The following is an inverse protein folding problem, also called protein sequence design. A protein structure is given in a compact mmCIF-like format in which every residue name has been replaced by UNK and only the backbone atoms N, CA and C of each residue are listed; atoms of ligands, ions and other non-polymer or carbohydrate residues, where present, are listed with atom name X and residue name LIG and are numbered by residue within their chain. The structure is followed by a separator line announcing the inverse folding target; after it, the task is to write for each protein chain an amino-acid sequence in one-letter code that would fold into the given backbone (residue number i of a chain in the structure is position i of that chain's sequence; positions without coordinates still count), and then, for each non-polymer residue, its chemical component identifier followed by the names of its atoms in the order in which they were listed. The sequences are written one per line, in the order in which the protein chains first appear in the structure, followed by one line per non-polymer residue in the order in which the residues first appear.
data_IF_610457623069
#
_entry.id   IF_610457623069
#
_cell.length_a   1.000
_cell.length_b   1.000
_cell.length_c   1.000
_cell.angle_alpha   90.00
_cell.angle_beta   90.00
_cell.angle_gamma   90.00
#
_symmetry.space_group_name_H-M   'P 1'
#
loop_
_entity.id
_entity.type
_entity.pdbx_description
1 polymer ?
#
# COMPACT_ATOMS: atom_id res chain seq x y z
N UNK A 1 -18.68 -4.79 -23.42
CA UNK A 1 -17.87 -3.00 -23.25
C UNK A 1 -16.69 -3.39 -22.36
N UNK A 2 -17.19 -3.67 -21.10
CA UNK A 2 -16.66 -3.06 -20.19
C UNK A 2 -15.15 -3.93 -19.91
N UNK A 3 -15.13 -5.06 -20.61
CA UNK A 3 -13.93 -5.89 -20.55
C UNK A 3 -13.02 -5.61 -21.28
N UNK A 4 -13.13 -4.82 -22.30
CA UNK A 4 -11.94 -4.59 -23.65
C UNK A 4 -11.13 -3.03 -22.83
N UNK A 5 -12.47 -2.35 -22.16
CA UNK A 5 -11.82 -1.21 -21.68
C UNK A 5 -10.83 -1.67 -20.29
N UNK A 6 -11.04 -2.95 -19.75
CA UNK A 6 -10.74 -2.83 -18.68
C UNK A 6 -8.99 -3.43 -18.94
N UNK A 7 -9.17 -4.42 -20.13
CA UNK A 7 -7.94 -5.04 -20.47
C UNK A 7 -6.94 -4.23 -20.97
N UNK A 8 -7.66 -2.82 -21.73
CA UNK A 8 -6.26 -1.95 -22.21
C UNK A 8 -6.25 -0.81 -20.96
N UNK A 9 -6.71 -0.80 -19.96
CA UNK A 9 -6.31 -0.51 -19.08
C UNK A 9 -5.52 -0.61 -18.21
N UNK A 10 -5.55 -2.14 -17.73
CA UNK A 10 -4.43 -3.30 -16.88
C UNK A 10 -3.12 -2.86 -17.95
N UNK A 11 -3.13 -3.29 -19.33
CA UNK A 11 -1.63 -2.86 -20.49
C UNK A 11 -1.25 -1.43 -19.99
N UNK A 12 -1.84 -0.48 -19.74
CA UNK A 12 -1.24 0.94 -19.43
C UNK A 12 -0.49 0.84 -18.12
N UNK A 13 -1.51 0.33 -17.19
CA UNK A 13 -0.86 0.33 -15.95
C UNK A 13 0.42 -0.49 -15.31
N UNK A 14 0.59 -1.86 -16.22
CA UNK A 14 1.56 -2.51 -16.38
C UNK A 14 2.96 -1.95 -16.96
N UNK A 15 2.84 -1.84 -17.87
CA UNK A 15 4.19 -0.62 -18.13
C UNK A 15 4.37 0.36 -17.46
N UNK A 16 3.32 1.58 -16.96
CA UNK A 16 3.30 2.48 -16.15
C UNK A 16 4.28 1.92 -14.52
N UNK A 17 3.93 1.32 -14.53
CA UNK A 17 4.64 -0.01 -13.30
C UNK A 17 5.89 -0.27 -13.33
N UNK A 18 6.40 -1.01 -14.75
CA UNK A 18 7.57 -1.79 -14.86
C UNK A 18 8.56 0.06 -15.20
N UNK A 19 8.25 0.83 -15.69
CA UNK A 19 8.73 2.11 -16.05
C UNK A 19 8.84 2.84 -15.32
N UNK A 20 8.45 2.66 -13.85
CA UNK A 20 7.77 3.86 -13.16
C UNK A 20 7.47 5.19 -13.02
N UNK A 21 6.68 4.91 -13.58
CA UNK A 21 5.76 6.54 -14.35
C UNK A 21 4.61 6.70 -13.21
N UNK A 22 5.22 6.81 -11.85
CA UNK A 22 3.82 6.70 -10.85
C UNK A 22 3.38 8.05 -11.00
N UNK A 23 3.66 9.32 -11.38
CA UNK A 23 3.18 10.77 -11.02
C UNK A 23 2.16 10.60 -12.77
N UNK A 24 2.72 9.35 -14.14
CA UNK A 24 1.29 9.17 -14.58
C UNK A 24 -0.03 8.57 -14.22
N UNK A 25 0.21 7.32 -13.69
CA UNK A 25 -0.22 6.69 -12.80
C UNK A 25 -1.61 8.02 -11.58
N UNK A 26 -0.71 8.55 -11.07
CA UNK A 26 -2.01 9.47 -10.11
C UNK A 26 -2.34 10.59 -10.97
N UNK A 27 -1.77 11.37 -11.89
CA UNK A 27 -2.60 12.21 -12.53
C UNK A 27 -3.47 11.85 -13.72
N UNK A 28 -3.81 10.65 -14.19
CA UNK A 28 -4.73 9.44 -14.62
C UNK A 28 -5.60 9.15 -14.20
N UNK A 29 -5.69 9.35 -12.90
CA UNK A 29 -6.53 8.69 -11.75
C UNK A 29 -8.03 9.66 -12.26
N UNK A 30 -9.29 8.77 -12.69
CA UNK A 30 -10.05 9.23 -12.68
C UNK A 30 -11.18 9.19 -11.43
N UNK A 31 -11.53 10.29 -10.75
CA UNK A 31 -12.03 10.62 -9.41
C UNK A 31 -13.65 9.87 -9.52
N UNK A 32 -14.03 9.75 -10.63
CA UNK A 32 -15.37 9.39 -10.65
C UNK A 32 -15.20 7.69 -10.65
N UNK A 33 -14.21 7.28 -10.87
CA UNK A 33 -14.38 5.74 -11.34
C UNK A 33 -13.36 4.97 -10.37
N UNK A 34 -14.75 4.17 -9.58
CA UNK A 34 -14.31 3.35 -8.54
C UNK A 34 -14.20 1.66 -8.63
N UNK A 35 -12.82 1.82 -9.56
CA UNK A 35 -12.61 0.13 -9.59
C UNK A 35 -11.57 -0.34 -8.76
N UNK A 36 -11.16 -0.93 -7.99
CA UNK A 36 -10.31 -1.57 -6.76
C UNK A 36 -9.01 -1.85 -7.75
N UNK A 37 -8.81 -2.04 -8.72
CA UNK A 37 -7.65 -2.57 -9.35
C UNK A 37 -6.73 -0.80 -9.81
N UNK A 38 -7.79 0.12 -9.86
CA UNK A 38 -6.95 1.37 -10.41
C UNK A 38 -6.39 1.76 -9.09
N UNK A 39 -7.57 1.47 -7.95
CA UNK A 39 -7.45 2.63 -6.67
C UNK A 39 -5.81 1.67 -6.12
N UNK A 40 -5.64 0.51 -6.31
CA UNK A 40 -4.65 -0.46 -6.08
C UNK A 40 -3.18 -0.26 -6.62
N UNK A 41 -3.46 -0.18 -7.87
CA UNK A 41 -2.17 1.13 -9.31
C UNK A 41 -2.03 2.56 -8.22
N UNK A 42 -3.26 3.09 -7.98
CA UNK A 42 -3.13 4.41 -7.51
C UNK A 42 -2.59 4.48 -5.90
N UNK A 43 -2.91 3.67 -5.02
CA UNK A 43 -2.57 3.35 -4.17
C UNK A 43 -0.56 3.18 -3.72
N UNK A 44 -0.66 2.10 -4.52
CA UNK A 44 0.69 1.96 -5.33
C UNK A 44 2.05 2.81 -5.48
N UNK A 45 1.19 3.34 -6.22
CA UNK A 45 2.18 4.99 -6.58
C UNK A 45 2.26 5.99 -6.02
N UNK A 46 1.45 6.12 -5.05
CA UNK A 46 1.31 7.12 -3.82
C UNK A 46 2.35 7.05 -2.74
N UNK A 47 2.28 5.55 -2.41
CA UNK A 47 3.67 4.86 -1.50
C UNK A 47 5.21 5.06 -2.07
N UNK A 48 5.16 4.45 -3.25
CA UNK A 48 6.09 5.03 -4.35
C UNK A 48 6.69 6.21 -4.08
N UNK A 49 5.45 7.04 -4.20
CA UNK A 49 6.06 8.95 -3.93
C UNK A 49 6.25 9.19 -2.86
N UNK A 50 5.73 8.55 -1.49
CA UNK A 50 6.21 8.52 -0.38
C UNK A 50 4.90 10.02 0.51
N UNK A 51 4.58 10.08 -0.66
CA UNK A 51 2.77 10.69 -0.22
C UNK A 51 1.61 10.16 0.29
N UNK A 52 1.88 8.58 0.37
CA UNK A 52 -0.14 8.10 0.78
C UNK A 52 0.01 7.92 1.87
N UNK A 53 0.40 8.77 3.45
CA UNK A 53 0.15 9.14 4.40
C UNK A 53 -0.94 10.27 4.44
N UNK A 54 -0.57 11.36 3.49
CA UNK A 54 -0.74 12.55 3.65
C UNK A 54 -2.27 12.69 2.08
N UNK A 55 -2.26 11.84 1.78
CA UNK A 55 -2.66 11.99 -0.14
C UNK A 55 -4.01 11.15 0.21
N UNK A 56 -3.77 9.62 0.71
CA UNK A 56 -4.62 8.86 0.76
C UNK A 56 -5.96 9.33 0.68
N UNK A 57 -6.78 10.18 1.26
CA UNK A 57 -8.05 10.55 1.43
C UNK A 57 -8.62 12.18 0.19
N UNK A 58 -7.43 12.00 -0.75
CA UNK A 58 -7.47 13.19 -1.72
C UNK A 58 -8.45 12.52 -3.06
N UNK A 59 -8.27 10.97 -3.10
CA UNK A 59 -8.93 10.19 -3.79
C UNK A 59 -9.72 9.62 -3.15
N UNK A 60 -10.94 8.77 -4.10
CA UNK A 60 -11.97 8.05 -3.73
C UNK A 60 -11.46 6.59 -2.93
N UNK A 61 -11.92 6.45 -1.77
CA UNK A 61 -11.05 5.02 -1.02
C UNK A 61 -12.58 3.88 -1.33
N UNK A 62 -12.45 2.77 -1.13
CA UNK A 62 -13.33 2.09 -1.14
C UNK A 62 -13.23 0.65 -0.10
N UNK A 63 -12.45 1.48 1.29
CA UNK A 63 -12.45 0.44 2.42
C UNK A 63 -11.10 -0.11 1.75
N UNK A 64 -10.51 -0.96 2.66
CA UNK A 64 -8.97 -1.92 2.80
C UNK A 64 -8.84 -2.38 1.41
N UNK A 65 -9.68 -2.91 0.26
CA UNK A 65 -9.87 -3.24 -0.86
C UNK A 65 -9.18 -2.56 -2.03
N UNK A 66 -9.24 -1.14 -1.51
CA UNK A 66 -8.69 -0.23 -2.11
C UNK A 66 -6.99 -0.26 -2.48
N UNK A 67 -6.55 -0.77 -1.22
CA UNK A 67 -5.35 -1.08 -0.67
C UNK A 67 -4.96 -2.43 -1.95
N UNK A 68 -5.43 -3.78 -1.75
CA UNK A 68 -4.97 -5.00 -1.94
C UNK A 68 -6.82 -5.23 -2.08
N UNK A 69 -6.79 -5.45 -2.88
CA UNK A 69 -8.66 -6.09 -3.70
C UNK A 69 -8.82 -7.25 -3.34
N UNK A 70 -9.77 -8.01 -3.01
CA UNK A 70 -10.08 -9.47 -2.87
C UNK A 70 -9.21 -10.36 -4.58
N UNK A 71 -8.59 -11.42 -3.42
CA UNK A 71 -8.31 -12.26 -5.09
C UNK A 71 -9.04 -12.90 -6.37
N UNK A 72 -9.16 -12.99 -7.14
CA UNK A 72 -10.41 -13.27 -8.42
C UNK A 72 -9.28 -14.54 -9.08
N UNK A 73 -8.08 -15.11 -8.83
CA UNK A 73 -7.35 -15.38 -9.77
C UNK A 73 -7.28 -14.94 -11.19
N UNK A 74 -7.76 -13.74 -11.92
CA UNK A 74 -7.12 -12.56 -12.70
C UNK A 74 -5.50 -12.48 -13.06
N UNK A 75 -4.89 -12.56 -14.11
CA UNK A 75 -3.73 -11.93 -14.30
C UNK A 75 -3.21 -11.14 -14.21
N UNK A 76 -4.20 -9.71 -14.08
CA UNK A 76 -3.93 -8.45 -14.07
C UNK A 76 -3.87 -8.15 -12.25
N UNK A 77 -4.67 -9.32 -11.62
CA UNK A 77 -4.81 -9.11 -10.24
C UNK A 77 -3.35 -9.50 -9.73
N UNK A 78 -2.98 -10.65 -10.09
CA UNK A 78 -1.84 -11.14 -9.70
C UNK A 78 -0.90 -10.97 -10.28
N UNK A 79 -0.34 -9.62 -11.27
CA UNK A 79 0.43 -9.24 -11.82
C UNK A 79 0.69 -7.72 -10.44
N UNK A 80 -0.58 -6.96 -10.68
CA UNK A 80 -0.73 -5.89 -9.36
C UNK A 80 0.05 -6.31 -7.62
N UNK A 81 -0.59 -7.74 -7.58
CA UNK A 81 -0.40 -7.93 -5.97
C UNK A 81 1.17 -8.37 -5.88
N UNK A 82 1.69 -9.00 -6.61
CA UNK A 82 3.17 -9.31 -6.87
C UNK A 82 4.01 -7.79 -6.61
N UNK A 83 3.73 -6.97 -7.47
CA UNK A 83 4.41 -5.32 -7.00
C UNK A 83 3.54 -4.75 -5.72
N UNK A 84 2.95 -5.10 -5.25
CA UNK A 84 1.89 -4.58 -4.07
C UNK A 84 2.99 -5.11 -3.00
N UNK A 85 2.88 -6.57 -2.79
CA UNK A 85 3.56 -7.53 -1.83
C UNK A 85 5.10 -7.67 -1.77
N UNK A 86 5.91 -6.83 -2.95
CA UNK A 86 7.47 -6.85 -3.05
C UNK A 86 7.83 -5.33 -2.86
N UNK A 87 6.35 -4.46 -3.10
CA UNK A 87 6.94 -3.09 -1.99
C UNK A 87 7.00 -3.00 -0.78
N UNK A 88 5.89 -3.56 0.01
CA UNK A 88 5.89 -3.45 1.47
C UNK A 88 6.60 -4.48 1.89
N UNK A 89 7.80 -5.29 1.27
CA UNK A 89 9.03 -6.04 1.77
C UNK A 89 7.86 -7.59 1.72
N UNK A 90 6.91 -8.35 1.90
CA UNK A 90 6.52 -9.48 1.58
C UNK A 90 6.88 -10.59 0.57
N UNK A 91 8.34 -10.51 0.37
CA UNK A 91 8.53 -11.41 -0.73
C UNK A 91 8.65 -12.94 -1.12
N UNK A 92 7.92 -13.31 0.09
CA UNK A 92 6.92 -14.81 -0.13
C UNK A 92 5.88 -14.44 -1.30
N UNK A 93 4.94 -13.55 -0.66
CA UNK A 93 3.68 -13.41 -1.87
C UNK A 93 3.91 -12.85 -3.13
N UNK A 94 4.87 -11.97 -2.99
CA UNK A 94 5.12 -11.00 -4.52
C UNK A 94 5.68 -12.16 -5.32
N UNK A 95 6.74 -13.36 -4.84
CA UNK A 95 7.35 -14.52 -5.66
C UNK A 95 6.04 -15.04 -5.66
N UNK A 96 4.98 -15.71 -5.10
CA UNK A 96 3.80 -16.76 -5.38
C UNK A 96 3.27 -15.58 -6.83
N UNK A 97 2.70 -14.68 -6.52
CA UNK A 97 2.07 -14.15 -7.57
C UNK A 97 2.96 -13.84 -8.46
N UNK A 98 4.09 -13.53 -8.52
CA UNK A 98 4.94 -13.43 -9.70
C UNK A 98 4.77 -14.80 -10.40
N UNK A 99 5.13 -16.13 -10.16
CA UNK A 99 5.50 -16.76 -10.50
C UNK A 99 4.42 -17.34 -10.39
N UNK A 100 3.21 -17.70 -10.53
CA UNK A 100 1.48 -17.53 -10.76
C UNK A 100 1.09 -16.84 -12.08
N UNK A 101 1.61 -15.86 -12.42
CA UNK A 101 1.35 -14.80 -12.96
C UNK A 101 2.46 -14.98 -14.55
N UNK A 102 3.54 -15.68 -14.56
CA UNK A 102 4.39 -15.74 -15.30
C UNK A 102 4.29 -17.40 -15.94
N UNK A 103 3.90 -18.34 -15.24
CA UNK A 103 3.25 -19.77 -15.92
C UNK A 103 1.97 -19.38 -16.42
N UNK A 104 1.05 -18.59 -16.04
CA UNK A 104 -0.56 -18.30 -16.98
C UNK A 104 -0.39 -17.45 -17.96
N UNK A 105 0.98 -17.27 -18.57
CA UNK A 105 1.08 -16.32 -20.06
C UNK A 105 2.24 -17.57 -20.43
N UNK A 106 1.41 -17.51 -22.00
CA UNK A 106 2.22 -18.70 -22.93
C UNK A 106 3.32 -18.27 -23.51
N UNK A 107 4.17 -17.37 -23.36
CA UNK A 107 5.28 -16.39 -23.34
C UNK A 107 6.24 -16.18 -22.35
N UNK A 108 5.69 -15.99 -21.00
CA UNK A 108 6.13 -15.56 -19.96
C UNK A 108 6.11 -14.13 -19.66
N UNK A 109 6.43 -13.44 -18.49
CA UNK A 109 6.00 -12.20 -18.39
C UNK A 109 8.07 -11.48 -17.97
N UNK A 110 8.35 -10.98 -18.69
CA UNK A 110 9.52 -10.21 -18.45
C UNK A 110 9.70 -9.78 -16.97
N UNK A 111 8.42 -8.94 -16.95
CA UNK A 111 8.76 -8.00 -15.22
C UNK A 111 8.44 -9.16 -14.33
N UNK A 112 7.69 -10.65 -14.62
CA UNK A 112 7.52 -11.26 -13.72
C UNK A 112 8.88 -11.92 -14.02
N UNK A 113 9.54 -12.32 -14.60
CA UNK A 113 10.34 -12.34 -14.23
C UNK A 113 12.33 -11.82 -13.56
N UNK A 114 11.84 -10.28 -13.91
CA UNK A 114 12.87 -9.49 -13.79
C UNK A 114 12.62 -9.83 -11.95
N UNK A 115 11.46 -9.50 -11.18
CA UNK A 115 10.73 -9.94 -9.81
C UNK A 115 11.20 -10.95 -9.44
N UNK A 116 11.24 -12.35 -10.15
CA UNK A 116 11.48 -13.57 -10.09
C UNK A 116 13.69 -13.56 -9.55
N UNK A 117 13.99 -12.91 -10.64
CA UNK A 117 15.41 -12.79 -10.11
C UNK A 117 15.60 -11.95 -8.72
N UNK A 118 14.84 -10.86 -8.72
CA UNK A 118 15.45 -10.04 -7.01
C UNK A 118 15.03 -10.79 -6.16
N UNK A 119 13.80 -11.32 -5.93
CA UNK A 119 13.36 -12.51 -4.90
C UNK A 119 14.06 -13.50 -4.48
N UNK A 120 14.75 -14.30 -5.70
CA UNK A 120 15.72 -15.45 -5.70
C UNK A 120 16.92 -14.86 -4.83
N UNK A 121 17.04 -13.55 -5.26
CA UNK A 121 18.57 -12.82 -4.81
C UNK A 121 18.53 -12.46 -3.58
N UNK A 122 17.08 -11.95 -3.10
CA UNK A 122 16.96 -11.52 -1.26
C UNK A 122 17.10 -13.17 -0.55
N UNK A 123 16.60 -14.02 -1.33
CA UNK A 123 16.48 -15.46 -0.71
C UNK A 123 18.24 -16.15 -0.88
N UNK A 124 19.03 -15.63 -1.40
CA UNK A 124 20.23 -16.27 -1.74
C UNK A 124 19.88 -17.55 -2.61
N UNK A 125 19.11 -17.74 -3.18
CA UNK A 125 18.98 -18.69 -3.86
C UNK A 125 19.21 -18.78 -5.58
N UNK A 126 20.85 -18.52 -5.36
CA UNK A 126 21.50 -18.10 -6.77
C UNK A 126 21.76 -18.99 -7.97
N UNK A 127 21.31 -20.00 -7.71
CA UNK A 127 21.38 -21.06 -8.69
C UNK A 127 19.89 -21.03 -9.64
N UNK A 128 18.87 -20.84 -9.16
CA UNK A 128 17.83 -20.20 -9.35
C UNK A 128 17.73 -18.91 -10.00
N UNK A 129 18.33 -17.71 -9.66
CA UNK A 129 18.61 -16.16 -9.90
C UNK A 129 19.03 -16.43 -11.21
N UNK A 130 20.61 -16.99 -11.25
CA UNK A 130 20.77 -17.25 -12.62
C UNK A 130 19.86 -18.29 -13.65
N UNK A 131 19.77 -18.77 -13.42
CA UNK A 131 18.85 -19.61 -14.31
C UNK A 131 17.82 -18.73 -15.19
N UNK A 132 16.90 -17.97 -14.39
CA UNK A 132 16.25 -16.82 -14.81
C UNK A 132 16.99 -15.55 -15.24
N UNK A 133 18.31 -15.60 -14.79
CA UNK A 133 18.76 -14.02 -15.53
C UNK A 133 19.28 -14.17 -17.01
N UNK A 134 19.62 -15.84 -17.30
CA UNK A 134 20.16 -16.37 -18.35
C UNK A 134 19.11 -16.28 -19.36
N UNK A 135 17.73 -16.58 -18.66
CA UNK A 135 16.62 -16.43 -19.79
C UNK A 135 16.39 -15.48 -19.97
N UNK A 136 16.31 -14.44 -19.04
CA UNK A 136 16.05 -12.39 -19.92
C UNK A 136 17.25 -12.15 -20.44
N UNK A 137 17.97 -12.74 -20.22
CA UNK A 137 19.59 -11.93 -21.09
C UNK A 137 19.43 -12.46 -22.56
N UNK A 138 18.62 -13.39 -23.23
CA UNK A 138 18.08 -13.61 -24.50
C UNK A 138 17.18 -12.80 -24.88
N UNK A 139 17.05 -12.07 -24.17
CA UNK A 139 15.55 -11.29 -24.67
C UNK A 139 16.21 -9.60 -25.05
N UNK A 140 16.08 -9.12 -26.40
CA UNK A 140 16.71 -7.73 -26.59
C UNK A 140 16.66 -6.44 -25.55
N UNK A 141 15.04 -6.56 -25.10
CA UNK A 141 15.05 -5.31 -24.18
C UNK A 141 15.61 -5.14 -22.54
N UNK A 142 15.82 -6.48 -22.67
CA UNK A 142 15.80 -6.55 -20.89
C UNK A 142 17.23 -7.12 -20.85
N UNK A 143 18.19 -7.54 -22.27
CA UNK A 143 19.59 -8.28 -21.95
C UNK A 143 20.63 -6.82 -20.65
N UNK A 144 20.54 -5.98 -21.03
CA UNK A 144 21.59 -5.32 -20.17
C UNK A 144 21.42 -4.73 -18.54
N UNK A 145 19.70 -4.71 -17.90
CA UNK A 145 18.98 -5.27 -17.44
C UNK A 145 19.97 -6.49 -16.49
N UNK A 146 19.34 -7.48 -17.18
CA UNK A 146 19.53 -9.15 -16.30
C UNK A 146 21.28 -8.99 -16.50
N UNK A 147 21.43 -8.83 -17.60
CA UNK A 147 23.38 -8.90 -16.83
C UNK A 147 23.81 -7.79 -16.02
N UNK A 148 23.32 -7.27 -15.48
CA UNK A 148 23.82 -6.08 -14.49
C UNK A 148 23.38 -6.82 -13.16
N UNK A 149 22.43 -7.65 -13.23
CA UNK A 149 22.34 -8.86 -11.91
C UNK A 149 23.37 -9.72 -11.69
N UNK A 150 24.42 -10.09 -12.38
CA UNK A 150 25.25 -10.81 -12.10
C UNK A 150 26.17 -10.56 -11.35
N UNK A 151 26.21 -9.62 -11.04
CA UNK A 151 27.40 -8.48 -9.66
C UNK A 151 26.33 -8.97 -8.46
N UNK A 152 25.80 -9.55 -8.23
CA UNK A 152 24.96 -10.33 -7.18
C UNK A 152 24.81 -11.44 -7.18
N UNK A 153 25.36 -12.51 -7.59
CA UNK A 153 25.49 -14.05 -7.39
C UNK A 153 26.23 -14.52 -6.95
N UNK A 154 26.22 -15.30 -6.08
CA UNK A 154 27.01 -15.51 -5.04
C UNK A 154 27.42 -14.74 -4.29
N UNK A 155 27.46 -14.12 -4.08
CA UNK A 155 27.85 -12.82 -3.41
C UNK A 155 26.90 -11.53 -2.41
N UNK A 156 26.65 -12.86 -1.28
CA UNK A 156 25.87 -11.96 -0.46
C UNK A 156 26.00 -10.36 0.22
N UNK A 157 27.41 -10.13 0.26
CA UNK A 157 28.12 -9.01 0.80
C UNK A 157 27.39 -7.57 -0.17
N UNK A 158 27.26 -8.20 -1.55
CA UNK A 158 26.67 -7.08 -3.03
C UNK A 158 25.37 -7.31 -2.67
N UNK A 159 24.49 -8.32 -2.11
CA UNK A 159 23.33 -8.27 -2.00
C UNK A 159 22.18 -7.28 -1.29
N UNK A 160 23.40 -7.18 0.21
CA UNK A 160 23.46 -6.60 1.60
C UNK A 160 23.47 -5.08 1.47
N UNK A 161 24.88 -4.62 0.91
CA UNK A 161 24.49 -3.32 0.24
C UNK A 161 23.70 -2.52 -0.97
N UNK A 162 22.96 -3.40 -1.45
CA UNK A 162 22.45 -3.18 -2.15
C UNK A 162 21.02 -2.44 -1.53
N UNK A 163 20.38 -1.07 -2.06
CA UNK A 163 19.80 -0.18 -1.39
C UNK A 163 17.90 -0.96 -1.16
N UNK A 164 17.78 -1.86 -2.57
CA UNK A 164 16.59 -2.54 -2.60
C UNK A 164 16.68 -3.73 -2.16
N UNK A 165 17.64 -4.52 -2.49
CA UNK A 165 17.50 -5.91 -2.26
C UNK A 165 17.98 -6.35 -0.88
N UNK A 166 19.17 -5.38 -0.39
CA UNK A 166 19.41 -5.62 1.02
C UNK A 166 18.40 -4.94 2.06
N UNK A 167 17.57 -4.21 2.04
CA UNK A 167 16.60 -3.52 3.15
C UNK A 167 15.14 -4.77 2.95
N UNK A 168 14.92 -5.56 1.61
CA UNK A 168 14.16 -6.56 1.38
C UNK A 168 14.53 -7.95 2.09
N UNK A 169 16.06 -7.77 2.43
CA UNK A 169 16.43 -9.33 3.13
C UNK A 169 16.92 -9.26 4.35
N UNK A 170 16.79 -7.56 4.95
CA UNK A 170 16.75 -7.87 6.10
C UNK A 170 15.15 -7.80 6.83
N UNK A 171 13.98 -7.56 5.98
CA UNK A 171 13.30 -7.86 6.69
C UNK A 171 12.57 -9.31 6.19
N UNK A 172 13.09 -10.12 5.89
CA UNK A 172 13.20 -11.37 5.89
C UNK A 172 13.18 -12.03 7.33
N UNK A 173 11.92 -12.75 7.83
CA UNK A 173 11.82 -13.14 8.81
C UNK A 173 12.34 -14.88 9.00
N UNK A 174 13.83 -15.17 9.69
CA UNK A 174 14.03 -16.58 10.01
C UNK A 174 13.59 -17.62 10.34
N UNK A 175 12.26 -17.37 11.20
CA UNK A 175 11.30 -18.49 11.80
C UNK A 175 10.05 -18.55 11.49
N UNK A 176 9.60 -17.65 10.72
CA UNK A 176 8.24 -17.45 10.46
C UNK A 176 7.72 -17.55 8.91
N UNK A 177 7.62 -18.76 8.38
CA UNK A 177 6.79 -19.30 7.01
C UNK A 177 5.93 -17.72 6.93
N UNK A 178 6.11 -16.56 6.53
CA UNK A 178 4.87 -15.73 5.70
C UNK A 178 4.12 -15.82 4.77
N UNK A 179 3.52 -17.38 5.42
CA UNK A 179 2.32 -17.76 4.33
C UNK A 179 1.38 -16.84 4.64
N UNK A 180 1.63 -16.00 4.19
CA UNK A 180 0.16 -14.27 4.56
C UNK A 180 -0.33 -15.44 3.63
N UNK A 181 -1.62 -14.98 4.32
CA UNK A 181 -3.20 -15.48 3.91
C UNK A 181 -3.37 -13.67 3.67
N UNK A 182 -4.07 -13.80 2.44
CA UNK A 182 -4.37 -12.60 2.69
C UNK A 182 -5.62 -11.89 3.35
N UNK A 183 -5.78 -12.34 4.19
CA UNK A 183 -6.47 -11.91 5.40
C UNK A 183 -5.92 -11.41 6.88
N UNK A 184 -4.66 -11.86 6.11
CA UNK A 184 -3.33 -11.52 7.53
C UNK A 184 -2.54 -10.66 6.97
N UNK A 185 -3.22 -9.21 6.10
CA UNK A 185 -1.84 -8.32 5.64
C UNK A 185 -1.55 -7.28 6.75
N UNK A 186 -2.70 -7.65 7.64
CA UNK A 186 -2.05 -6.49 8.54
C UNK A 186 -1.17 -6.87 9.66
N UNK A 187 -1.24 -8.13 10.28
CA UNK A 187 -0.44 -8.81 11.06
C UNK A 187 1.48 -9.11 10.20
N UNK A 188 1.08 -9.05 8.86
CA UNK A 188 2.59 -9.22 7.91
C UNK A 188 3.25 -7.73 8.10
N UNK A 189 2.45 -7.23 7.66
CA UNK A 189 2.92 -5.54 7.78
C UNK A 189 3.53 -5.40 9.38
N UNK A 190 2.72 -5.63 10.21
CA UNK A 190 2.92 -5.72 11.72
C UNK A 190 4.41 -5.86 11.72
N UNK A 191 4.81 -7.50 11.39
CA UNK A 191 5.91 -8.23 11.64
C UNK A 191 7.09 -7.43 10.78
N UNK A 192 6.89 -6.97 9.69
CA UNK A 192 7.92 -6.27 8.85
C UNK A 192 8.16 -4.92 9.73
N UNK A 193 7.45 -4.19 10.13
CA UNK A 193 7.37 -3.15 10.64
C UNK A 193 8.32 -3.64 12.20
N UNK A 194 8.14 -4.31 12.38
CA UNK A 194 9.31 -4.76 13.99
C UNK A 194 10.53 -5.34 13.55
N UNK A 195 10.74 -5.78 12.41
CA UNK A 195 12.30 -6.06 12.02
C UNK A 195 12.32 -4.97 11.21
N UNK A 196 12.06 -4.09 10.47
CA UNK A 196 12.76 -3.35 9.70
C UNK A 196 11.93 -2.02 9.76
N UNK A 197 12.04 -0.84 10.85
CA UNK A 197 11.34 -0.27 11.25
C UNK A 197 10.92 1.22 10.10
N UNK A 198 12.47 1.16 8.97
CA UNK A 198 12.64 2.07 8.52
C UNK A 198 11.87 1.77 7.23
N UNK A 199 11.33 0.62 7.26
CA UNK A 199 10.79 0.29 5.97
C UNK A 199 8.77 1.32 5.92
N UNK A 200 9.48 2.74 4.87
CA UNK A 200 8.20 3.50 5.08
C UNK A 200 6.94 2.48 4.17
N UNK A 201 7.03 1.81 2.99
CA UNK A 201 6.03 1.06 2.00
C UNK A 201 5.61 -0.05 2.88
N UNK A 202 5.58 -0.39 4.43
CA UNK A 202 5.16 -1.47 5.35
C UNK A 202 4.29 -0.39 6.09
N UNK A 203 4.92 0.78 6.39
CA UNK A 203 4.52 1.86 7.16
C UNK A 203 3.22 2.60 6.63
N UNK A 204 3.29 3.01 4.77
CA UNK A 204 1.97 3.63 4.36
C UNK A 204 0.80 2.32 4.06
N UNK A 205 1.32 1.19 3.90
CA UNK A 205 0.25 0.25 3.83
C UNK A 205 -0.12 -0.13 4.98
N UNK A 206 0.32 0.14 6.66
CA UNK A 206 -0.28 -0.12 7.99
C UNK A 206 -0.97 1.02 8.21
N UNK A 207 -0.62 2.16 7.85
CA UNK A 207 -1.49 3.25 8.39
C UNK A 207 -2.61 3.33 7.44
N UNK A 208 -2.70 3.02 5.82
CA UNK A 208 -3.89 3.05 5.18
C UNK A 208 -4.92 1.92 5.87
N UNK A 209 -4.72 0.78 5.87
CA UNK A 209 -5.51 -0.46 6.67
C UNK A 209 -5.98 0.25 7.70
N UNK A 210 -5.02 0.33 8.73
CA UNK A 210 -6.11 0.80 10.22
C UNK A 210 -7.26 2.18 9.84
N UNK A 211 -6.68 3.10 8.83
CA UNK A 211 -7.81 4.01 8.61
C UNK A 211 -8.98 3.70 7.84
N UNK A 212 -9.01 2.68 6.65
CA UNK A 212 -9.36 2.14 5.56
C UNK A 212 -10.27 1.09 6.40
N UNK A 213 -9.96 0.26 7.44
CA UNK A 213 -10.85 -0.48 8.53
C UNK A 213 -11.69 -0.10 9.53
N UNK A 214 -11.19 1.58 9.81
CA UNK A 214 -12.13 2.41 10.87
C UNK A 214 -11.93 1.81 11.86
N UNK A 215 -11.29 1.10 12.11
CA UNK A 215 -11.05 0.40 13.86
C UNK A 215 -9.95 1.06 14.83
N UNK A 216 -10.69 1.55 15.48
CA UNK A 216 -10.64 2.89 16.40
C UNK A 216 -9.50 2.62 17.42
N UNK A 217 -10.26 1.41 17.89
CA UNK A 217 -9.51 0.18 18.70
C UNK A 217 -7.81 0.04 18.58
N UNK A 218 -7.96 -0.40 16.84
CA UNK A 218 -6.46 -0.94 16.48
C UNK A 218 -5.48 0.27 16.06
N UNK A 219 -6.01 1.36 15.68
CA UNK A 219 -5.62 2.65 15.74
C UNK A 219 -4.98 3.11 16.90
N UNK A 220 -5.89 2.99 18.03
CA UNK A 220 -5.15 3.24 19.07
C UNK A 220 -4.49 2.81 19.51
N UNK A 221 -4.45 1.33 19.69
CA UNK A 221 -3.09 0.78 19.75
C UNK A 221 -1.84 0.90 18.87
N UNK A 222 -2.21 1.19 18.01
CA UNK A 222 -0.92 1.18 16.90
C UNK A 222 0.22 2.68 17.84
N UNK A 223 -0.99 3.65 17.63
CA UNK A 223 -0.38 4.95 18.09
C UNK A 223 0.10 5.07 19.48
N UNK A 224 -0.29 4.08 20.23
CA UNK A 224 0.18 4.23 21.88
C UNK A 224 1.62 2.89 21.46
N UNK A 225 1.82 1.94 20.77
CA UNK A 225 3.03 1.39 20.60
C UNK A 225 4.00 2.26 19.84
N UNK A 226 3.82 2.64 18.69
CA UNK A 226 4.70 3.16 17.69
C UNK A 226 5.12 5.01 17.82
N UNK A 227 3.85 5.52 18.39
CA UNK A 227 4.07 7.06 18.01
C UNK A 227 5.52 7.29 19.33
N UNK A 228 6.20 8.29 18.29
CA UNK A 228 7.60 8.89 18.80
C UNK A 228 9.11 7.97 18.58
N UNK A 229 8.44 6.32 18.08
CA UNK A 229 9.63 5.65 17.91
C UNK A 229 10.28 6.14 16.19
N UNK A 230 11.02 5.52 15.42
CA UNK A 230 11.87 5.66 14.77
C UNK A 230 10.53 4.52 13.65
N UNK A 231 9.56 4.01 13.60
CA UNK A 231 8.73 3.72 13.13
C UNK A 231 7.30 4.69 12.47
N UNK A 232 7.20 5.30 13.91
CA UNK A 232 6.28 6.75 13.64
C UNK A 232 6.52 7.39 14.09
N UNK A 233 7.61 9.14 13.83
CA UNK A 233 8.07 9.45 14.55
C UNK A 233 7.46 11.03 14.63
N UNK A 234 6.29 11.28 13.91
CA UNK A 234 5.18 12.02 14.00
C UNK A 234 3.48 11.50 13.39
N UNK A 235 2.84 11.74 14.12
CA UNK A 235 1.08 11.42 13.42
C UNK A 235 1.48 12.27 12.33
N UNK A 236 0.77 11.42 11.23
CA UNK A 236 0.70 12.07 9.36
C UNK A 236 -1.23 13.30 10.05
N UNK A 237 -1.15 13.55 9.96
CA UNK A 237 -2.85 14.29 9.21
C UNK A 237 -4.11 13.35 9.52
N UNK A 238 -4.07 12.49 9.15
CA UNK A 238 -5.02 11.55 8.71
C UNK A 238 -4.67 10.40 10.44
N UNK A 239 -3.98 10.06 10.19
CA UNK A 239 -4.30 9.62 11.89
C UNK A 239 -4.05 10.18 13.23
N UNK A 240 -4.05 11.30 13.18
CA UNK A 240 -4.19 12.11 13.65
C UNK A 240 -5.87 13.08 14.53
N UNK A 241 -6.18 13.25 12.88
CA UNK A 241 -7.86 13.18 12.78
C UNK A 241 -8.62 11.87 13.10
N UNK A 242 -7.81 10.67 13.12
CA UNK A 242 -8.39 9.38 13.68
C UNK A 242 -8.39 9.25 15.15
N UNK A 243 -7.16 10.21 15.94
CA UNK A 243 -6.86 9.87 17.79
C UNK A 243 -7.86 11.06 17.82
N UNK A 244 -8.00 12.23 17.12
CA UNK A 244 -9.33 12.75 17.97
C UNK A 244 -10.94 12.02 17.82
N UNK A 245 -11.20 11.64 17.09
CA UNK A 245 -12.15 10.62 17.24
C UNK A 245 -12.66 9.85 17.81
N UNK A 246 -11.64 9.06 18.83
CA UNK A 246 -11.86 8.91 19.88
C UNK A 246 -11.35 9.21 21.22
N UNK A 247 -10.34 10.46 21.69
CA UNK A 247 -9.77 10.59 22.37
C UNK A 247 -10.72 12.50 22.23
N UNK A 248 -11.60 12.67 21.64
CA UNK A 248 -12.17 14.07 21.96
C UNK A 248 -12.21 14.61 23.49
N UNK A 249 -12.38 13.77 24.18
CA UNK A 249 -12.49 14.51 25.59
C UNK A 249 -11.31 14.16 26.75
N UNK A 250 -10.77 14.05 25.85
CA UNK A 250 -9.32 13.94 26.58
C UNK A 250 -7.88 14.59 26.03
N UNK A 251 -8.22 16.15 26.21
CA UNK A 251 -6.66 17.08 25.68
C UNK A 251 -5.39 16.24 25.89
N UNK A 252 -5.31 16.16 27.02
CA UNK A 252 -4.31 15.68 27.53
C UNK A 252 -3.51 14.10 26.71
N UNK A 253 -4.38 13.28 26.28
CA UNK A 253 -4.33 12.39 25.33
C UNK A 253 -4.04 12.87 24.09
N UNK A 254 -4.71 13.84 23.16
CA UNK A 254 -4.11 14.17 22.25
C UNK A 254 -2.88 14.88 22.04
N UNK A 255 -2.64 15.55 23.34
CA UNK A 255 -1.34 16.78 23.30
C UNK A 255 -0.03 15.41 23.41
N UNK A 256 -0.36 14.36 24.19
CA UNK A 256 0.92 13.73 24.45
C UNK A 256 1.06 12.77 22.94
N UNK A 257 0.43 11.91 22.52
CA UNK A 257 0.33 11.89 20.75
C UNK A 257 0.97 12.87 19.95
N UNK A 258 0.59 13.96 19.90
CA UNK A 258 1.39 15.12 18.90
C UNK A 258 0.08 15.53 17.84
N UNK A 259 -1.14 15.58 18.25
CA UNK A 259 -2.34 16.20 17.75
C UNK A 259 -2.03 17.66 17.82
N UNK A 260 -2.06 18.35 16.34
CA UNK A 260 -1.82 19.80 16.31
C UNK A 260 -3.25 20.71 16.62
N UNK A 261 -2.66 21.83 16.94
CA UNK A 261 -4.35 22.94 17.53
C UNK A 261 -4.75 22.94 16.38
N UNK A 262 -4.23 22.43 14.93
CA UNK A 262 -4.88 23.07 13.82
C UNK A 262 -6.34 21.99 13.77
N UNK A 263 -5.95 20.61 13.77
CA UNK A 263 -6.68 19.41 14.21
C UNK A 263 -7.44 19.76 15.01
N UNK A 264 -7.33 19.97 16.09
CA UNK A 264 -8.05 20.70 16.95
C UNK A 264 -9.45 21.42 16.77
N UNK A 265 -8.95 22.67 16.25
CA UNK A 265 -9.90 23.32 15.68
C UNK A 265 -10.50 22.98 14.21
N UNK A 266 -10.52 22.29 13.38
CA UNK A 266 -10.85 21.76 12.41
C UNK A 266 -12.10 20.65 12.71
N UNK A 267 -11.54 19.87 13.54
CA UNK A 267 -12.49 18.84 14.00
C UNK A 267 -13.78 19.39 14.98
N UNK A 268 -13.29 20.80 15.37
CA UNK A 268 -14.73 21.60 16.17
C UNK A 268 -15.53 22.40 15.47
N UNK A 269 -14.71 22.62 14.23
CA UNK A 269 -15.38 23.46 13.36
C UNK A 269 -16.35 22.31 12.25
N UNK A 270 -16.32 20.72 11.64
CA UNK A 270 -16.36 19.82 11.85
C UNK A 270 -17.33 19.40 12.22
N UNK A 271 -17.43 18.95 13.39
CA UNK A 271 -18.12 18.35 14.57
C UNK A 271 -19.82 19.75 14.69
N UNK A 272 -19.85 20.91 14.73
CA UNK A 272 -20.44 22.14 15.01
C UNK A 272 -21.22 22.21 13.52
N UNK A 273 -20.43 21.66 12.24
CA UNK A 273 -21.31 21.83 11.14
C UNK A 273 -22.52 20.80 11.15
N UNK A 274 -22.18 19.59 11.53
CA UNK A 274 -22.66 17.95 11.88
C UNK A 274 -23.55 17.96 12.39
N UNK A 275 -23.66 18.37 13.44
CA UNK A 275 -24.87 18.93 14.62
C UNK A 275 -25.74 19.74 13.90
N UNK A 276 -25.56 21.06 13.17
CA UNK A 276 -26.44 22.18 12.89
C UNK A 276 -26.88 21.11 11.63
N UNK A 277 -26.65 20.75 10.68
CA UNK A 277 -27.16 19.73 9.83
C UNK A 277 -27.90 19.30 10.21
N UNK A 278 -27.92 18.04 11.00
CA UNK A 278 -28.41 17.20 11.86
C UNK A 278 -29.99 17.59 12.12
N UNK A 279 -29.53 18.52 13.38
CA UNK A 279 -30.55 19.70 13.95
C UNK A 279 -31.63 20.11 12.93
N UNK A 280 -30.86 20.80 11.40
CA UNK A 280 -31.74 20.95 10.78
C UNK A 280 -32.62 20.36 10.01
N UNK A 281 -32.20 19.04 10.06
CA UNK A 281 -32.76 17.92 9.35
C UNK A 281 -32.25 17.88 8.15
N UNK A 282 -31.16 18.39 7.28
CA UNK A 282 -30.64 18.48 5.95
C UNK A 282 -29.35 16.70 6.16
N UNK A 283 -29.57 16.89 4.10
CA UNK A 283 -28.74 16.04 4.06
C UNK A 283 -26.94 16.03 5.11
N UNK A 284 -26.58 15.37 5.70
CA UNK A 284 -25.14 15.62 6.16
C UNK A 284 -24.21 15.27 5.26
N UNK A 285 -24.08 14.46 4.43
CA UNK A 285 -23.17 13.71 3.46
C UNK A 285 -23.15 15.02 2.20
N UNK A 286 -23.91 15.55 1.91
CA UNK A 286 -23.89 16.97 0.97
C UNK A 286 -23.33 18.34 2.01
N UNK A 287 -23.90 18.23 3.33
CA UNK A 287 -23.21 19.47 3.59
C UNK A 287 -22.03 19.56 3.96
N UNK A 288 -21.26 18.05 4.17
CA UNK A 288 -19.71 18.06 4.74
C UNK A 288 -19.22 17.80 3.50
N UNK A 289 -19.09 17.81 2.23
CA UNK A 289 -18.63 17.41 1.20
C UNK A 289 -17.23 18.16 0.95
N UNK A 290 -16.85 18.96 1.25
CA UNK A 290 -15.63 20.19 1.25
C UNK A 290 -14.53 19.39 2.41
N UNK A 291 -15.42 18.07 3.48
CA UNK A 291 -14.48 17.24 4.31
C UNK A 291 -14.15 15.78 3.64
N UNK A 292 -14.12 16.07 2.20
CA UNK A 292 -14.33 14.29 1.66
C UNK A 292 -12.90 14.11 1.54
N UNK A 293 -11.76 15.19 1.31
CA UNK A 293 -10.59 14.16 1.85
C UNK A 293 -10.09 14.37 3.41
N UNK A 294 -10.89 13.81 4.03
CA UNK A 294 -10.27 14.19 5.37
C UNK A 294 -11.06 12.48 5.97
N UNK A 295 -10.35 11.92 6.95
CA UNK A 295 -10.93 10.43 7.88
C UNK A 295 -12.07 10.27 8.30
N UNK A 296 -12.35 12.02 8.77
CA UNK A 296 -14.14 12.13 9.47
C UNK A 296 -14.76 11.87 8.57
N UNK A 297 -14.95 12.38 7.28
CA UNK A 297 -15.95 12.06 6.26
C UNK A 297 -15.98 10.89 6.13
N UNK A 298 -14.85 9.77 5.95
CA UNK A 298 -15.07 8.99 5.24
C UNK A 298 -15.75 7.66 6.99
N UNK A 299 -15.25 8.23 7.65
CA UNK A 299 -16.13 7.75 9.08
C UNK A 299 -17.11 7.46 9.17
N UNK A 300 -18.05 9.03 8.94
CA UNK A 300 -19.17 9.42 9.29
C UNK A 300 -20.31 8.96 7.97
N UNK A 301 -20.23 8.92 6.72
CA UNK A 301 -20.72 8.59 5.51
C UNK A 301 -21.43 7.02 5.90
N UNK A 302 -20.52 6.29 6.53
CA UNK A 302 -20.00 4.50 6.62
C UNK A 302 -21.47 4.65 7.85
N UNK A 303 -21.77 5.38 8.62
CA UNK A 303 -22.05 5.01 9.95
C UNK A 303 -23.88 5.21 9.77
N UNK A 304 -23.98 6.16 8.39
CA UNK A 304 -25.10 6.95 8.12
C UNK A 304 -25.76 5.73 6.96
N UNK A 305 -24.67 4.80 6.28
CA UNK A 305 -25.88 3.91 5.55
C UNK A 305 -25.87 2.42 6.27
N UNK A 306 -26.95 2.00 6.15
CA UNK A 306 -27.71 0.59 6.64
C UNK A 306 -26.83 -0.31 5.50
N UNK A 307 -25.95 -1.42 6.43
CA UNK A 307 -25.85 -2.44 5.84
C UNK A 307 -27.18 -3.17 4.85
N UNK A 308 -27.38 -2.86 3.36
CA UNK A 308 -28.05 -3.23 2.64
C UNK A 308 -27.65 -4.71 1.89
#
# INVERSE_FOLDING_TARGET
RDCLLSRGLGDVYKRQIDTEQWDAIISSTDLNYNNYLHLNCLNLALSHKGVMQTDLFKYPQSGIQSLVSKYQAHIEESFLFSQIYYHVGITSLAYNFAFGTSVGITYGSPVMTKLLIKSHLIYGQYPAAEKFISLLEKTWAYHGWASSQRKFLYNDQAVESDPELGTKRKSLSSDKDLFANIIGLFDNLMIILEENPLNKAALDYTIGTLLLSKDLPAIKTFVERFSGTEVLPALPEPLQQAVISYAEHDPEYCRKYGVTDKVLSEFSIFKQRVLGLRHARQNVATGIADYQPTFWYLSLIHISEPTR
#
